data_IF_562821014830
#
_entry.id   IF_562821014830
#
_cell.length_a   1.000
_cell.length_b   1.000
_cell.length_c   1.000
_cell.angle_alpha   90.00
_cell.angle_beta   90.00
_cell.angle_gamma   90.00
#
_symmetry.space_group_name_H-M   'P 1'
#
loop_
_entity.id
_entity.type
_entity.pdbx_description
1 polymer ?
#
# COMPACT_ATOMS: atom_id res chain seq x y z
N UNK A 1 -9.09 33.82 -2.22
CA UNK A 1 -7.45 33.04 -2.38
C UNK A 1 -6.87 31.93 -2.55
N UNK A 2 -6.35 31.81 -3.54
CA UNK A 2 -6.49 30.37 -4.50
C UNK A 2 -5.99 28.94 -3.94
N UNK A 3 -6.86 28.13 -4.52
CA UNK A 3 -6.29 26.95 -4.40
C UNK A 3 -5.33 26.50 -5.11
N UNK A 4 -3.90 26.19 -4.72
CA UNK A 4 -2.51 25.88 -5.04
C UNK A 4 -2.93 24.64 -5.83
N UNK A 5 -3.10 23.94 -6.67
CA UNK A 5 -3.27 22.84 -7.77
C UNK A 5 -1.01 22.49 -7.45
N UNK A 6 -1.00 21.62 -6.38
CA UNK A 6 0.60 21.20 -6.42
C UNK A 6 0.60 20.04 -7.44
N UNK A 7 -0.50 19.39 -7.93
CA UNK A 7 -0.02 17.78 -8.48
C UNK A 7 -0.18 17.65 -9.58
N UNK A 8 0.35 18.08 -10.54
CA UNK A 8 0.91 17.86 -11.86
C UNK A 8 2.51 17.88 -12.22
N UNK A 9 3.20 17.56 -11.49
CA UNK A 9 4.60 18.14 -11.92
C UNK A 9 5.81 17.16 -11.37
N UNK A 10 5.06 16.24 -10.05
CA UNK A 10 5.77 15.27 -9.14
C UNK A 10 6.19 13.67 -10.11
N UNK A 11 4.84 13.25 -10.90
CA UNK A 11 4.88 12.28 -11.34
C UNK A 11 5.61 11.97 -12.35
N UNK A 12 6.07 12.48 -12.92
CA UNK A 12 7.44 12.33 -13.74
C UNK A 12 8.46 12.10 -13.95
N UNK A 13 8.78 12.16 -12.07
CA UNK A 13 10.58 11.44 -12.34
C UNK A 13 10.07 9.91 -11.29
N UNK A 14 10.95 8.95 -12.36
CA UNK A 14 11.13 7.78 -11.77
C UNK A 14 11.89 8.10 -10.35
N UNK A 15 11.19 7.70 -9.39
CA UNK A 15 11.92 7.61 -7.64
C UNK A 15 13.12 7.00 -7.63
N UNK A 16 13.97 7.29 -6.62
CA UNK A 16 15.34 6.46 -6.43
C UNK A 16 15.40 5.77 -5.33
N UNK A 17 14.69 6.14 -3.80
CA UNK A 17 14.56 5.65 -2.65
C UNK A 17 12.55 5.82 -2.40
N UNK A 18 12.68 5.08 -1.10
CA UNK A 18 11.51 4.33 -0.72
C UNK A 18 11.71 4.97 0.72
N UNK A 19 10.55 6.03 0.38
CA UNK A 19 10.29 6.99 1.74
C UNK A 19 10.06 6.38 3.01
N UNK A 20 9.65 4.95 2.82
CA UNK A 20 9.53 4.44 3.99
C UNK A 20 11.00 3.85 4.88
N UNK A 21 11.53 3.07 4.00
CA UNK A 21 12.97 2.59 4.51
C UNK A 21 14.23 2.43 3.99
N UNK A 22 14.01 3.62 3.10
CA UNK A 22 15.61 4.23 1.62
C UNK A 22 16.21 3.39 1.31
N UNK A 23 15.51 2.00 0.98
CA UNK A 23 15.54 0.75 0.23
C UNK A 23 15.00 1.67 -1.32
N UNK A 24 16.05 1.03 -2.35
CA UNK A 24 15.87 1.53 -3.76
C UNK A 24 14.52 0.80 -4.11
N UNK A 25 13.70 2.31 -4.79
CA UNK A 25 12.17 2.28 -5.20
C UNK A 25 12.92 2.61 -6.48
N UNK A 26 11.54 2.03 -7.68
CA UNK A 26 11.13 2.16 -8.95
C UNK A 26 10.24 2.88 -9.37
N UNK A 27 9.13 2.96 -8.27
CA UNK A 27 8.18 2.98 -8.59
C UNK A 27 7.14 3.50 -7.47
N UNK A 28 6.27 4.27 -7.74
CA UNK A 28 4.89 4.88 -6.91
C UNK A 28 4.54 3.56 -6.44
N UNK A 29 3.83 3.63 -5.17
CA UNK A 29 3.18 2.63 -4.86
C UNK A 29 2.25 3.24 -3.52
N UNK A 30 0.68 3.26 -4.07
CA UNK A 30 -0.23 3.67 -3.29
C UNK A 30 -0.05 5.64 -3.16
N UNK A 31 0.49 5.63 -4.35
CA UNK A 31 0.53 7.51 -4.05
C UNK A 31 2.54 7.95 -3.28
N UNK A 32 3.18 6.63 -2.84
CA UNK A 32 4.50 7.38 -2.78
C UNK A 32 5.79 6.48 -3.33
N UNK A 33 6.56 6.99 -3.37
CA UNK A 33 7.96 6.50 -3.60
C UNK A 33 8.25 5.15 -3.18
N UNK A 34 8.03 3.90 -3.18
CA UNK A 34 7.82 3.05 -2.03
C UNK A 34 8.88 1.35 -2.37
N UNK A 35 9.33 1.20 -1.91
CA UNK A 35 10.32 -0.44 -2.95
C UNK A 35 9.00 -1.59 -2.45
N UNK A 36 9.37 -2.52 -3.08
CA UNK A 36 8.43 -3.58 -3.36
C UNK A 36 7.70 -4.05 -1.78
N UNK A 37 9.15 -4.24 -1.11
CA UNK A 37 8.33 -4.87 0.66
C UNK A 37 7.89 -3.80 1.31
N UNK A 38 7.69 -2.88 1.12
CA UNK A 38 6.73 -1.67 1.76
C UNK A 38 5.30 -1.88 1.50
N UNK A 39 5.32 -2.26 -0.44
CA UNK A 39 4.37 -1.91 -1.10
C UNK A 39 3.51 -3.10 -0.14
N UNK A 40 3.94 -4.68 -0.43
CA UNK A 40 3.40 -5.71 0.29
C UNK A 40 3.09 -5.52 1.24
N UNK A 41 3.83 -4.88 2.39
CA UNK A 41 3.84 -4.51 3.30
C UNK A 41 2.16 -4.27 4.03
N UNK A 42 2.13 -2.58 3.21
CA UNK A 42 1.46 -2.03 3.70
C UNK A 42 -0.07 -2.50 3.12
N UNK A 43 -0.05 -2.95 2.11
CA UNK A 43 -1.49 -3.86 1.48
C UNK A 43 -1.85 -4.56 2.29
N UNK A 44 -0.61 -5.80 2.65
CA UNK A 44 -1.49 -6.66 3.46
C UNK A 44 -1.81 -6.47 4.78
N UNK A 45 -1.09 -5.23 5.53
CA UNK A 45 -1.43 -4.97 6.75
C UNK A 45 -2.87 -3.74 6.72
N UNK A 46 -3.06 -3.31 5.72
CA UNK A 46 -4.33 -2.95 5.61
C UNK A 46 -5.36 -3.54 5.13
N UNK A 47 -5.47 -4.66 4.45
CA UNK A 47 -6.60 -5.48 3.95
C UNK A 47 -6.49 -6.55 5.24
N UNK A 48 -5.92 -6.77 5.70
CA UNK A 48 -5.84 -7.60 6.92
C UNK A 48 -6.33 -6.75 8.29
N UNK A 49 -6.72 -5.63 7.80
CA UNK A 49 -6.67 -4.37 9.56
C UNK A 49 -5.84 -5.18 10.56
N UNK A 50 -4.56 -5.03 9.97
CA UNK A 50 -3.60 -5.32 11.11
C UNK A 50 -3.08 -4.50 11.90
N UNK A 51 -3.65 -5.09 13.50
CA UNK A 51 -2.58 -3.72 14.65
C UNK A 51 -1.55 -4.55 15.25
N UNK A 52 -0.19 -3.78 15.06
CA UNK A 52 0.78 -4.26 15.01
C UNK A 52 1.32 -3.39 16.84
N UNK A 53 2.01 -3.91 17.89
CA UNK A 53 2.49 -3.24 18.82
C UNK A 53 4.11 -3.06 18.49
N UNK A 54 4.39 -1.86 19.27
CA UNK A 54 6.09 -1.73 19.42
C UNK A 54 6.28 -2.75 20.58
N UNK A 55 7.42 -2.67 20.69
CA UNK A 55 8.28 -3.11 21.88
C UNK A 55 9.34 -1.79 22.48
N UNK A 56 9.15 -1.42 21.87
CA UNK A 56 9.80 0.03 22.42
C UNK A 56 9.18 0.99 22.16
N UNK A 57 9.90 2.55 21.95
CA UNK A 57 9.00 3.97 22.46
C UNK A 57 8.50 4.41 20.97
N UNK A 58 7.77 3.23 20.33
CA UNK A 58 7.42 3.64 18.84
C UNK A 58 7.77 4.84 18.28
N UNK A 59 9.04 4.92 17.90
CA UNK A 59 10.29 5.16 17.57
C UNK A 59 11.53 4.93 16.43
N UNK A 60 11.02 3.83 16.26
CA UNK A 60 12.09 2.48 15.84
C UNK A 60 12.25 2.93 14.29
N UNK A 61 14.08 3.15 14.08
CA UNK A 61 14.36 3.50 12.55
C UNK A 61 14.33 1.97 12.15
N UNK A 62 13.15 2.46 10.69
CA UNK A 62 12.67 1.37 9.64
C UNK A 62 14.03 1.20 8.70
N UNK A 63 14.74 2.04 8.74
CA UNK A 63 15.83 1.98 7.62
C UNK A 63 17.14 1.17 8.08
N UNK A 64 17.35 1.34 9.24
CA UNK A 64 18.65 0.33 9.25
C UNK A 64 18.18 -1.61 9.79
N UNK A 65 17.19 -2.39 9.50
CA UNK A 65 17.02 -3.97 9.59
C UNK A 65 16.27 -4.06 10.49
N UNK A 66 16.17 -3.30 11.47
CA UNK A 66 15.06 -3.48 12.82
C UNK A 66 13.74 -3.52 12.15
N UNK A 67 13.08 -4.15 12.19
CA UNK A 67 11.94 -5.03 11.74
C UNK A 67 10.94 -4.56 12.70
N UNK A 68 10.30 -3.27 13.03
CA UNK A 68 9.43 -3.15 13.62
C UNK A 68 8.31 -3.07 12.50
N UNK A 69 7.02 -3.50 13.04
CA UNK A 69 6.00 -3.66 12.11
C UNK A 69 5.07 -2.45 12.61
N UNK A 70 4.84 -2.13 13.94
CA UNK A 70 4.08 -1.34 14.30
C UNK A 70 4.70 -0.04 13.83
N UNK A 71 6.27 0.75 14.36
CA UNK A 71 6.52 1.87 13.34
C UNK A 71 6.83 1.88 11.81
N UNK A 72 7.26 0.74 10.86
CA UNK A 72 7.24 0.31 9.62
C UNK A 72 5.61 1.37 9.02
N UNK A 73 4.49 0.47 9.88
CA UNK A 73 3.06 0.95 9.33
C UNK A 73 3.09 2.18 9.36
N UNK A 74 2.94 2.44 10.99
CA UNK A 74 3.12 4.31 11.44
C UNK A 74 3.84 4.81 10.18
N UNK A 75 4.63 5.24 9.63
CA UNK A 75 5.74 5.77 8.72
C UNK A 75 5.15 5.12 7.14
N UNK A 76 4.78 4.42 6.89
CA UNK A 76 3.86 3.78 5.74
C UNK A 76 2.59 5.02 5.31
N UNK A 77 1.77 5.22 7.07
CA UNK A 77 0.59 6.42 6.85
C UNK A 77 0.90 7.57 7.03
N UNK A 78 2.28 7.69 7.92
CA UNK A 78 3.09 9.21 8.10
C UNK A 78 3.96 9.68 6.45
N UNK A 79 4.08 9.03 5.65
CA UNK A 79 4.60 9.04 4.40
C UNK A 79 3.66 9.19 3.13
N UNK A 80 2.13 8.97 3.54
CA UNK A 80 1.27 9.02 2.88
C UNK A 80 0.76 8.52 2.07
N UNK A 81 0.94 6.67 2.48
CA UNK A 81 0.55 5.64 1.87
C UNK A 81 -1.17 5.80 1.60
N UNK A 82 -1.95 5.51 0.25
CA UNK A 82 -2.84 5.94 0.66
C UNK A 82 -3.73 4.49 0.86
N UNK A 83 -4.34 4.77 1.54
CA UNK A 83 -4.84 3.40 2.08
C UNK A 83 -6.48 2.88 1.50
N UNK A 84 -7.37 4.00 0.72
CA UNK A 84 -8.33 4.03 -0.09
C UNK A 84 -7.89 3.02 -1.32
N UNK A 85 -6.63 3.57 -1.73
CA UNK A 85 -6.43 3.01 -3.03
C UNK A 85 -6.34 1.53 -2.81
N UNK A 86 -5.85 0.51 -1.50
CA UNK A 86 -5.98 -0.24 -1.46
C UNK A 86 -6.85 -0.96 -1.19
N UNK A 87 -8.23 -0.42 -0.58
CA UNK A 87 -9.50 -0.76 -0.37
C UNK A 87 -10.01 -1.01 -1.36
N UNK A 88 -10.11 0.08 -2.31
CA UNK A 88 -10.99 -0.32 -3.71
C UNK A 88 -10.19 -1.43 -4.15
N UNK A 89 -8.59 -1.52 -5.15
CA UNK A 89 -8.30 -2.59 -5.43
C UNK A 89 -8.56 -4.37 -4.66
N UNK A 90 -9.29 -4.40 -3.70
CA UNK A 90 -9.09 -5.24 -2.42
C UNK A 90 -10.81 -5.76 -3.10
N UNK A 91 -11.85 -4.59 -3.17
CA UNK A 91 -13.38 -4.74 -3.57
C UNK A 91 -13.47 -5.09 -4.96
N UNK A 92 -12.54 -4.09 -6.08
CA UNK A 92 -12.77 -4.90 -7.06
C UNK A 92 -12.13 -6.12 -7.49
N UNK A 93 -10.86 -6.81 -7.23
CA UNK A 93 -10.83 -8.47 -6.78
C UNK A 93 -11.93 -9.02 -6.37
N UNK A 94 -12.46 -8.67 -5.21
CA UNK A 94 -13.65 -9.26 -4.74
C UNK A 94 -15.07 -9.51 -5.70
N UNK A 95 -14.47 -8.42 -6.61
CA UNK A 95 -16.37 -8.39 -7.46
C UNK A 95 -15.80 -9.31 -8.63
N UNK A 96 -14.24 -9.04 -9.22
CA UNK A 96 -13.77 -9.59 -10.11
C UNK A 96 -13.99 -11.12 -9.84
N UNK A 97 -13.61 -12.10 -8.62
CA UNK A 97 -13.95 -13.17 -8.71
C UNK A 97 -15.53 -13.29 -8.25
N UNK A 98 -16.20 -12.89 -7.91
CA UNK A 98 -17.28 -13.18 -7.74
C UNK A 98 -18.47 -13.10 -9.48
N UNK A 99 -17.48 -12.18 -10.00
CA UNK A 99 -18.44 -12.69 -11.54
C UNK A 99 -17.73 -13.78 -12.27
N UNK A 100 -16.30 -14.36 -12.37
CA UNK A 100 -15.79 -15.55 -12.09
C UNK A 100 -16.52 -16.57 -11.74
N UNK A 101 -16.93 -16.38 -10.51
CA UNK A 101 -18.08 -18.07 -10.04
C UNK A 101 -19.13 -17.87 -11.07
N UNK A 102 -20.01 -16.81 -10.65
CA UNK A 102 -21.19 -16.36 -11.48
C UNK A 102 -20.93 -17.62 -12.82
N UNK A 103 -19.78 -16.83 -13.63
CA UNK A 103 -20.01 -17.60 -14.97
C UNK A 103 -19.50 -19.06 -14.90
N UNK A 104 -18.35 -19.43 -13.90
CA UNK A 104 -18.37 -21.00 -13.62
C UNK A 104 -19.85 -21.86 -13.19
N UNK A 105 -20.45 -20.78 -12.18
CA UNK A 105 -22.16 -21.70 -12.12
C UNK A 105 -22.17 -21.76 -13.50
N UNK A 106 -22.54 -20.63 -13.78
CA UNK A 106 -23.73 -20.70 -15.07
C UNK A 106 -23.46 -21.85 -16.24
N UNK A 107 -22.32 -22.32 -16.29
CA UNK A 107 -21.59 -23.06 -17.24
C UNK A 107 -21.65 -24.38 -16.80
N UNK A 108 -22.02 -24.83 -15.59
CA UNK A 108 -22.08 -26.06 -14.82
C UNK A 108 -23.75 -26.23 -15.17
N UNK A 109 -24.67 -25.20 -14.54
CA UNK A 109 -25.92 -25.13 -14.40
C UNK A 109 -26.13 -25.65 -16.21
N UNK A 110 -25.54 -25.44 -17.57
CA UNK A 110 -25.91 -25.39 -19.12
C UNK A 110 -25.34 -26.91 -19.51
N UNK A 111 -24.85 -27.64 -18.57
CA UNK A 111 -24.72 -29.06 -18.31
C UNK A 111 -25.78 -29.71 -17.63
#
# INVERSE_FOLDING_TARGET
MSALNLNNSKQNRKPNKCAVCEKNAFFYHYDVPSCNGCKHFFRRSIIENKIYSCLENSNCLVENGIKCRACRLSKCLNVGMNKLLVQQLALKNKLNKQMIWKIIIRNYLLQ
#
